data_IF_204857895862
#
_entry.id   IF_204857895862
#
_cell.length_a   1.000
_cell.length_b   1.000
_cell.length_c   1.000
_cell.angle_alpha   90.00
_cell.angle_beta   90.00
_cell.angle_gamma   90.00
#
_symmetry.space_group_name_H-M   'P 1'
#
loop_
_entity.id
_entity.type
_entity.pdbx_description
1 polymer ?
#
# COMPACT_ATOMS: atom_id res chain seq x y z
N UNK A 1 -13.05 -19.14 9.11
CA UNK A 1 -13.25 -17.67 9.30
C UNK A 1 -13.02 -16.54 8.06
N UNK A 2 -12.80 -15.46 7.92
CA UNK A 2 -12.60 -14.70 6.70
C UNK A 2 -11.30 -14.85 6.33
N UNK A 3 -10.06 -14.99 7.39
CA UNK A 3 -8.64 -15.42 6.51
C UNK A 3 -8.64 -16.49 5.42
N UNK A 4 -9.64 -17.86 6.19
CA UNK A 4 -9.35 -19.07 5.72
C UNK A 4 -10.33 -19.03 4.50
N UNK A 5 -11.69 -18.17 4.37
CA UNK A 5 -12.37 -17.79 3.17
C UNK A 5 -11.56 -17.16 1.59
N UNK A 6 -10.72 -16.07 2.06
CA UNK A 6 -9.53 -15.74 1.48
C UNK A 6 -8.92 -16.49 0.71
N UNK A 7 -8.13 -17.50 1.61
CA UNK A 7 -7.53 -18.74 1.20
C UNK A 7 -7.96 -19.62 0.41
N UNK A 8 -8.72 -19.75 0.77
CA UNK A 8 -9.55 -20.76 -0.24
C UNK A 8 -10.40 -20.32 -1.40
N UNK A 9 -10.08 -18.84 -1.99
CA UNK A 9 -11.04 -17.97 -3.14
C UNK A 9 -9.15 -17.10 -3.74
N UNK A 10 -7.65 -18.36 -3.54
CA UNK A 10 -6.97 -17.15 -3.67
C UNK A 10 -6.07 -17.80 -5.12
N UNK A 11 -6.69 -18.32 -5.79
CA UNK A 11 -6.27 -18.59 -7.22
C UNK A 11 -6.35 -17.19 -7.91
N UNK A 12 -7.29 -16.74 -7.70
CA UNK A 12 -7.27 -15.44 -8.78
C UNK A 12 -6.77 -14.02 -8.32
N UNK A 13 -6.85 -14.37 -6.67
CA UNK A 13 -5.84 -13.34 -5.71
C UNK A 13 -4.63 -13.41 -6.66
N UNK A 14 -4.33 -14.31 -6.05
CA UNK A 14 -2.69 -15.05 -6.44
C UNK A 14 -2.13 -14.11 -7.87
N UNK A 15 -3.07 -14.01 -8.68
CA UNK A 15 -2.78 -13.58 -10.19
C UNK A 15 -3.23 -12.09 -10.00
N UNK A 16 -3.92 -11.86 -9.68
CA UNK A 16 -4.14 -10.43 -9.60
C UNK A 16 -2.69 -9.65 -8.50
N UNK A 17 -2.05 -10.55 -7.93
CA UNK A 17 -1.00 -9.83 -7.29
C UNK A 17 0.08 -9.85 -7.52
N UNK A 18 0.64 -10.84 -8.19
CA UNK A 18 1.44 -11.23 -9.58
C UNK A 18 1.25 -10.27 -11.00
N UNK A 19 0.11 -9.65 -11.14
CA UNK A 19 0.21 -8.57 -11.89
C UNK A 19 0.10 -6.77 -11.55
N UNK A 20 -0.68 -7.33 -10.24
CA UNK A 20 -0.46 -5.81 -9.61
C UNK A 20 0.58 -5.08 -8.69
N UNK A 21 1.20 -6.04 -8.24
CA UNK A 21 2.45 -5.41 -7.46
C UNK A 21 3.64 -5.19 -8.49
N UNK A 22 4.32 -5.55 -9.42
CA UNK A 22 5.12 -5.00 -10.07
C UNK A 22 4.90 -3.64 -10.39
N UNK A 23 3.05 -3.58 -11.30
CA UNK A 23 2.76 -2.21 -11.40
C UNK A 23 2.87 -1.19 -10.43
N UNK A 24 2.52 -1.08 -9.10
CA UNK A 24 2.44 -0.50 -7.74
C UNK A 24 3.78 0.00 -7.49
N UNK A 25 4.99 -0.91 -7.51
CA UNK A 25 6.18 -0.48 -7.49
C UNK A 25 6.51 0.26 -8.53
N UNK A 26 5.98 0.65 -9.48
CA UNK A 26 6.23 1.66 -10.90
C UNK A 26 5.95 3.16 -10.45
N UNK A 27 4.84 2.81 -9.56
CA UNK A 27 3.83 4.09 -9.18
C UNK A 27 4.56 4.33 -8.46
N UNK A 28 4.53 4.32 -6.93
CA UNK A 28 5.13 4.57 -6.06
C UNK A 28 6.26 5.87 -5.99
N UNK A 29 7.20 4.89 -6.57
CA UNK A 29 8.23 6.04 -6.79
C UNK A 29 8.16 7.59 -7.97
N UNK A 30 6.60 7.42 -8.40
CA UNK A 30 6.97 8.77 -9.60
C UNK A 30 5.91 10.36 -8.72
N UNK A 31 6.68 11.07 -9.32
CA UNK A 31 5.73 12.41 -8.87
C UNK A 31 4.38 12.68 -9.17
N UNK A 32 3.47 13.49 -8.69
CA UNK A 32 2.47 13.97 -9.36
C UNK A 32 2.29 14.39 -10.80
N UNK A 33 3.49 14.86 -10.90
CA UNK A 33 3.79 15.34 -12.75
C UNK A 33 3.93 14.25 -13.50
N UNK A 34 4.53 13.20 -13.25
CA UNK A 34 4.97 11.84 -14.30
C UNK A 34 3.64 10.83 -13.80
N UNK A 35 3.05 10.98 -12.75
CA UNK A 35 1.66 10.51 -12.68
C UNK A 35 0.67 10.79 -13.34
N UNK A 36 0.16 11.97 -13.47
CA UNK A 36 -0.33 12.87 -14.20
C UNK A 36 0.14 12.45 -15.79
N UNK A 37 1.14 12.65 -16.18
CA UNK A 37 1.55 12.28 -17.43
C UNK A 37 1.14 10.77 -18.23
N UNK A 38 1.95 10.21 -17.19
CA UNK A 38 1.26 8.60 -17.30
C UNK A 38 -0.17 8.14 -17.81
N UNK A 39 -1.10 8.84 -17.06
CA UNK A 39 -2.66 8.49 -17.11
C UNK A 39 -3.50 9.82 -17.85
N UNK A 40 -2.46 10.38 -18.64
CA UNK A 40 -3.37 11.52 -19.21
C UNK A 40 -4.55 11.40 -19.41
N UNK A 41 -5.37 10.35 -20.23
CA UNK A 41 -6.26 9.74 -20.69
C UNK A 41 -7.08 8.91 -20.31
N UNK A 42 -6.78 8.65 -19.07
CA UNK A 42 -7.04 7.63 -18.06
C UNK A 42 -8.46 8.63 -17.29
N UNK A 43 -9.74 7.96 -16.82
CA UNK A 43 -10.06 8.17 -15.88
C UNK A 43 -9.49 8.48 -13.86
N UNK A 44 -8.37 7.66 -13.97
CA UNK A 44 -7.36 7.41 -13.09
C UNK A 44 -6.85 8.79 -12.74
N UNK A 45 -6.51 9.86 -13.63
CA UNK A 45 -5.81 10.84 -13.37
C UNK A 45 -7.06 11.89 -13.06
N UNK A 46 -8.01 11.92 -12.75
CA UNK A 46 -9.26 12.25 -12.02
C UNK A 46 -9.08 12.38 -10.32
N UNK A 47 -8.66 11.26 -10.02
CA UNK A 47 -8.04 10.64 -8.48
C UNK A 47 -6.93 11.04 -7.90
N UNK A 48 -6.01 12.00 -8.80
CA UNK A 48 -4.33 12.15 -8.29
C UNK A 48 -3.98 11.15 -7.84
N UNK A 49 -2.85 11.02 -8.17
CA UNK A 49 -1.89 10.23 -7.40
C UNK A 49 -2.09 9.54 -5.90
N UNK A 50 -2.14 10.96 -5.15
CA UNK A 50 -2.45 10.02 -3.59
C UNK A 50 -3.86 9.53 -3.10
N UNK A 51 -5.02 9.71 -4.22
CA UNK A 51 -6.02 9.50 -3.73
C UNK A 51 -6.46 8.01 -4.40
N UNK A 52 -5.59 7.97 -6.30
CA UNK A 52 -5.69 6.41 -6.24
C UNK A 52 -4.40 5.53 -5.55
N UNK A 53 -3.56 6.05 -5.00
CA UNK A 53 -2.52 5.02 -4.05
C UNK A 53 -3.13 4.67 -3.40
N UNK A 54 -3.66 5.66 -2.21
CA UNK A 54 -4.78 5.33 -1.28
C UNK A 54 -5.92 4.50 -1.33
N UNK A 55 -6.30 4.50 -2.24
CA UNK A 55 -7.48 3.21 -2.50
C UNK A 55 -6.36 2.08 -3.07
N UNK A 56 -5.35 1.74 -3.56
CA UNK A 56 -5.03 0.51 -3.62
C UNK A 56 -4.07 0.21 -2.40
N UNK A 57 -4.07 0.98 -1.34
CA UNK A 57 -3.33 0.45 -0.17
C UNK A 57 -4.66 -0.47 0.36
N UNK A 58 -5.72 0.46 0.68
CA UNK A 58 -6.71 0.20 1.19
C UNK A 58 -7.48 -1.23 0.28
N UNK A 59 -7.06 -1.53 -0.66
CA UNK A 59 -7.47 -3.38 -1.43
C UNK A 59 -5.87 -3.90 -0.79
N UNK A 60 -4.97 -3.45 -0.52
CA UNK A 60 -3.66 -4.57 -0.55
C UNK A 60 -3.62 -4.88 1.12
N UNK A 61 -4.20 -3.70 1.93
CA UNK A 61 -4.67 -3.91 3.43
C UNK A 61 -5.53 -5.35 3.49
N UNK A 62 -6.64 -4.92 2.57
CA UNK A 62 -7.75 -6.07 2.82
C UNK A 62 -7.29 -7.52 2.77
N UNK A 63 -6.32 -7.48 1.10
CA UNK A 63 -5.82 -8.91 0.65
C UNK A 63 -4.95 -9.68 2.31
N UNK A 64 -4.35 -8.66 3.25
CA UNK A 64 -3.41 -8.94 4.16
C UNK A 64 -2.82 -9.72 3.80
N UNK A 65 -1.78 -10.01 2.60
CA UNK A 65 -0.82 -11.19 2.12
C UNK A 65 0.19 -10.78 2.41
N UNK A 66 0.90 -11.87 3.17
CA UNK A 66 2.49 -11.84 3.78
C UNK A 66 3.62 -11.30 2.29
N UNK A 67 3.09 -11.57 1.38
CA UNK A 67 4.03 -11.34 0.27
C UNK A 67 3.80 -9.75 -0.38
N UNK A 68 2.91 -8.98 0.19
CA UNK A 68 2.60 -7.59 -0.29
C UNK A 68 4.14 -6.50 0.88
N UNK A 69 4.50 -7.34 1.76
CA UNK A 69 4.99 -6.25 3.01
C UNK A 69 6.36 -5.48 2.03
N UNK A 70 6.82 -6.00 1.35
CA UNK A 70 8.15 -5.26 0.26
C UNK A 70 7.46 -4.35 -0.61
N UNK A 71 6.17 -4.54 -0.87
CA UNK A 71 5.63 -3.25 -2.20
C UNK A 71 5.26 -2.21 -0.92
N UNK A 72 4.40 -2.68 0.37
CA UNK A 72 3.96 -1.97 1.33
C UNK A 72 4.77 -1.09 2.30
N UNK A 73 6.12 -1.91 2.16
CA UNK A 73 7.70 -0.91 2.82
C UNK A 73 7.71 0.48 2.09
N UNK A 74 7.84 -0.15 0.36
CA UNK A 74 7.81 1.41 -0.39
C UNK A 74 6.96 2.84 -0.09
N UNK A 75 5.87 2.01 0.17
CA UNK A 75 4.34 2.79 0.73
C UNK A 75 5.17 4.08 1.74
N UNK A 76 5.28 3.27 2.83
CA UNK A 76 6.09 4.04 4.02
C UNK A 76 7.15 5.24 3.73
N UNK A 77 7.80 5.34 2.62
CA UNK A 77 8.80 6.12 2.42
C UNK A 77 8.46 6.87 1.26
N UNK A 78 7.14 7.19 0.88
CA UNK A 78 6.34 7.87 0.06
C UNK A 78 6.61 9.59 0.44
N UNK A 79 6.29 10.63 -0.33
CA UNK A 79 6.13 11.74 0.19
C UNK A 79 5.24 12.25 0.99
N UNK A 80 4.20 11.54 0.49
CA UNK A 80 2.66 12.24 0.91
C UNK A 80 2.46 10.89 2.27
N UNK A 81 2.06 12.21 3.77
CA UNK A 81 1.76 11.16 4.72
C UNK A 81 0.40 10.52 4.87
N UNK A 82 -0.50 10.73 3.68
CA UNK A 82 -1.41 10.22 3.56
C UNK A 82 -1.41 8.81 3.18
N UNK A 83 -0.41 8.62 1.55
CA UNK A 83 0.28 7.23 1.69
C UNK A 83 1.04 6.36 3.18
N UNK A 84 2.02 7.24 3.72
CA UNK A 84 2.75 6.58 4.72
C UNK A 84 1.26 6.42 5.13
N UNK A 85 0.22 6.67 5.65
CA UNK A 85 -0.59 6.27 6.93
C UNK A 85 -1.39 5.10 6.31
N UNK A 86 -1.88 4.89 5.26
CA UNK A 86 -2.41 3.56 4.25
C UNK A 86 -1.67 2.84 4.50
N UNK A 87 0.10 2.83 4.52
CA UNK A 87 0.54 1.73 4.54
C UNK A 87 1.04 1.41 5.37
N UNK A 88 0.80 2.21 6.60
CA UNK A 88 1.17 1.63 8.38
C UNK A 88 -0.27 0.59 8.15
N UNK A 89 -1.49 1.08 8.11
CA UNK A 89 -2.37 0.47 8.32
C UNK A 89 -2.65 -0.97 7.38
N UNK A 90 -1.82 -0.98 6.45
CA UNK A 90 -1.85 -1.96 5.27
C UNK A 90 -1.01 -2.58 6.23
N UNK A 91 0.35 -2.91 6.55
CA UNK A 91 1.21 -3.63 7.39
C UNK A 91 0.36 -4.17 8.45
N UNK A 92 -0.26 -3.23 9.57
CA UNK A 92 -0.81 -3.81 10.27
C UNK A 92 -1.96 -4.87 10.23
N UNK A 93 -3.05 -4.86 8.99
CA UNK A 93 -3.32 -5.84 8.49
C UNK A 93 -2.95 -7.01 7.92
N UNK A 94 -1.70 -6.91 7.65
CA UNK A 94 -0.99 -8.31 7.16
C UNK A 94 -0.59 -8.91 7.99
N UNK A 95 0.14 -8.58 9.71
CA UNK A 95 0.35 -8.86 11.00
C UNK A 95 1.06 -9.84 10.68
N UNK A 96 2.28 -9.79 9.86
CA UNK A 96 3.43 -11.16 9.41
C UNK A 96 4.52 -10.43 10.77
N UNK A 97 5.67 -11.34 11.05
CA UNK A 97 6.65 -10.97 11.78
C UNK A 97 7.48 -9.30 11.07
N UNK A 98 7.52 -9.81 9.36
CA UNK A 98 8.48 -8.49 8.55
C UNK A 98 7.46 -7.54 8.90
N UNK A 99 6.05 -7.57 9.03
CA UNK A 99 5.49 -6.46 8.86
C UNK A 99 5.63 -5.48 9.83
N UNK A 100 5.45 -6.10 10.99
CA UNK A 100 5.47 -5.66 12.43
C UNK A 100 6.83 -4.72 12.54
N UNK A 101 7.60 -6.08 12.27
CA UNK A 101 9.54 -5.21 12.44
C UNK A 101 9.43 -4.33 11.31
N UNK A 102 8.80 -3.68 10.02
CA UNK A 102 9.02 -2.57 9.36
C UNK A 102 8.44 -1.65 10.04
N UNK A 103 7.08 -1.77 10.85
CA UNK A 103 6.58 -0.96 11.67
C UNK A 103 7.47 -0.78 12.95
N UNK A 104 8.24 -1.03 13.21
CA UNK A 104 8.49 -0.74 14.36
C UNK A 104 10.17 0.25 14.06
N UNK A 105 10.70 -1.00 13.16
CA UNK A 105 11.50 0.38 12.09
C UNK A 105 11.25 1.59 11.91
N UNK A 106 9.87 1.87 11.15
CA UNK A 106 9.71 3.06 10.54
C UNK A 106 9.52 3.80 11.72
N UNK A 107 8.51 3.90 12.86
CA UNK A 107 7.97 4.75 14.01
C UNK A 107 9.10 5.80 14.08
N UNK A 108 10.30 5.72 14.89
CA UNK A 108 11.19 6.53 14.76
C UNK A 108 11.09 7.44 14.08
N UNK A 109 11.18 7.41 12.72
CA UNK A 109 11.34 8.34 11.71
C UNK A 109 10.43 8.89 11.04
N UNK A 110 9.30 8.94 11.70
CA UNK A 110 8.10 9.29 11.43
C UNK A 110 7.64 10.60 12.35
N UNK A 111 7.38 11.52 11.08
CA UNK A 111 7.36 12.98 12.02
C UNK A 111 6.15 13.25 12.03
N UNK A 112 4.75 12.86 11.07
CA UNK A 112 3.33 13.35 11.14
C UNK A 112 2.62 12.40 12.02
N UNK A 113 1.69 13.39 12.69
CA UNK A 113 0.96 13.49 13.54
C UNK A 113 0.17 12.45 12.71
N UNK A 114 -0.65 12.63 11.49
CA UNK A 114 -1.72 11.71 11.20
C UNK A 114 -1.35 9.97 10.83
N UNK A 115 0.47 9.96 10.90
CA UNK A 115 0.60 8.84 10.43
C UNK A 115 1.09 8.05 11.63
N UNK A 116 1.40 8.81 12.71
CA UNK A 116 1.85 8.30 14.08
C UNK A 116 0.68 8.06 14.39
N UNK A 117 -0.74 8.35 14.28
CA UNK A 117 -1.63 7.77 14.69
C UNK A 117 -2.37 6.28 14.96
N UNK A 118 -1.78 6.14 13.28
CA UNK A 118 -1.97 4.91 12.84
C UNK A 118 -1.07 3.91 13.69
N UNK A 119 0.00 4.37 13.85
CA UNK A 119 0.42 3.04 15.15
C UNK A 119 -0.47 2.86 16.53
N UNK A 120 -1.20 3.66 17.13
CA UNK A 120 -1.93 3.49 18.22
C UNK A 120 -3.20 2.40 17.63
#
# INVERSE_FOLDING_TARGET
>A
NKSRQKIAQNKDFKARQDLFAPKLLDLFPMTQEQFSARFKKSPIKRAKREGFLRNVLVAMGNWADPSLVKTLEIGLQDKSPVIRAHAVWALQQVDSQESKKMLTRHRPSEMDDEVLNEFL
#
